data_IF_980812578823
#
_entry.id   IF_980812578823
#
_cell.length_a   1.000
_cell.length_b   1.000
_cell.length_c   1.000
_cell.angle_alpha   90.00
_cell.angle_beta   90.00
_cell.angle_gamma   90.00
#
_symmetry.space_group_name_H-M   'P 1'
#
loop_
_entity.id
_entity.type
_entity.pdbx_description
1 polymer ?
#
# COMPACT_ATOMS: atom_id res chain seq x y z
N UNK A 1 -25.81 21.66 42.58
CA UNK A 1 -26.81 22.34 41.11
C UNK A 1 -26.04 23.39 40.33
N UNK A 2 -25.30 23.11 39.36
CA UNK A 2 -24.89 23.43 38.25
C UNK A 2 -25.06 22.83 37.16
N UNK A 3 -25.31 23.45 36.03
CA UNK A 3 -25.74 22.71 34.39
C UNK A 3 -24.70 22.22 34.15
N UNK A 4 -25.59 21.52 32.85
CA UNK A 4 -24.57 20.58 31.79
C UNK A 4 -24.64 21.82 30.79
N UNK A 5 -23.23 22.35 30.02
CA UNK A 5 -23.14 22.68 28.75
C UNK A 5 -22.75 21.29 28.01
N UNK A 6 -23.72 21.22 27.20
CA UNK A 6 -23.96 20.44 26.08
C UNK A 6 -22.80 20.95 24.85
N UNK A 7 -22.06 20.10 24.68
CA UNK A 7 -20.79 20.38 23.71
C UNK A 7 -21.36 20.08 22.05
N UNK A 8 -21.96 20.97 21.47
CA UNK A 8 -22.77 20.82 20.27
C UNK A 8 -21.63 20.20 19.19
N UNK A 9 -21.35 19.09 18.78
CA UNK A 9 -20.71 18.53 18.08
C UNK A 9 -21.00 18.98 16.79
N UNK A 10 -21.32 20.41 16.24
CA UNK A 10 -21.72 19.99 14.56
C UNK A 10 -21.34 22.15 14.63
N UNK A 11 -19.99 21.93 14.39
CA UNK A 11 -19.35 23.52 14.12
C UNK A 11 -17.60 23.08 13.69
N UNK A 12 -17.58 22.06 12.98
CA UNK A 12 -16.28 21.43 12.07
C UNK A 12 -16.53 21.16 10.60
N UNK A 13 -16.89 22.38 9.90
CA UNK A 13 -17.18 22.14 8.61
C UNK A 13 -15.97 22.60 7.89
N UNK A 14 -15.96 21.46 6.83
CA UNK A 14 -15.75 21.25 5.19
C UNK A 14 -14.15 21.59 5.00
N UNK A 15 -13.07 21.48 6.35
CA UNK A 15 -11.53 21.58 6.17
C UNK A 15 -11.23 20.10 6.42
N UNK A 16 -10.62 19.48 4.90
CA UNK A 16 -9.90 18.14 5.31
C UNK A 16 -11.02 16.97 5.37
N UNK A 17 -11.91 16.61 4.17
CA UNK A 17 -12.53 15.72 3.62
C UNK A 17 -11.27 14.62 3.61
N UNK A 18 -10.31 13.62 4.22
CA UNK A 18 -9.10 12.68 3.99
C UNK A 18 -10.00 12.01 3.33
N UNK A 19 -8.85 12.01 2.03
CA UNK A 19 -9.00 11.19 0.67
C UNK A 19 -8.81 9.49 1.55
N UNK A 20 -9.63 9.52 2.34
CA UNK A 20 -10.08 7.82 2.24
C UNK A 20 -10.41 7.92 0.80
N UNK A 21 -9.34 6.64 -0.16
CA UNK A 21 -9.51 6.67 -1.57
C UNK A 21 -10.32 5.10 -1.04
N UNK A 22 -10.42 4.28 -0.30
CA UNK A 22 -10.73 3.33 0.12
C UNK A 22 -12.43 2.56 -0.04
N UNK A 23 -12.72 3.64 -0.76
CA UNK A 23 -14.13 2.90 -2.28
C UNK A 23 -13.70 3.95 -3.45
N UNK A 24 -13.41 2.90 -4.64
CA UNK A 24 -13.01 3.39 -5.56
C UNK A 24 -14.35 3.31 -5.81
N UNK A 25 -16.06 4.18 -6.03
CA UNK A 25 -17.38 4.04 -6.16
C UNK A 25 -17.26 3.57 -7.72
N UNK A 26 -18.29 2.41 -7.49
CA UNK A 26 -18.15 1.58 -9.68
C UNK A 26 -18.84 2.83 -10.20
N UNK A 27 -19.00 3.90 -10.09
CA UNK A 27 -19.90 4.86 -10.92
C UNK A 27 -18.62 6.02 -11.07
N UNK A 28 -17.98 6.18 -10.15
CA UNK A 28 -17.09 6.88 -10.60
C UNK A 28 -15.78 6.07 -11.12
N UNK A 29 -15.47 4.31 -11.16
CA UNK A 29 -14.34 3.98 -11.71
C UNK A 29 -14.98 3.86 -12.91
N UNK A 30 -16.30 4.03 -13.74
CA UNK A 30 -16.77 3.74 -14.82
C UNK A 30 -16.66 5.37 -15.83
N UNK A 31 -16.57 6.04 -15.06
CA UNK A 31 -16.63 7.67 -15.54
C UNK A 31 -14.96 7.93 -15.93
N UNK A 32 -13.97 7.40 -14.95
CA UNK A 32 -12.51 7.16 -15.14
C UNK A 32 -12.32 6.45 -16.16
N UNK A 33 -12.78 5.00 -16.39
CA UNK A 33 -12.56 4.31 -17.42
C UNK A 33 -12.89 5.05 -19.08
N UNK A 34 -13.39 6.45 -19.17
CA UNK A 34 -13.61 6.87 -20.42
C UNK A 34 -13.30 8.40 -20.20
N UNK A 35 -12.48 8.53 -19.31
CA UNK A 35 -11.19 9.76 -19.24
C UNK A 35 -11.85 10.97 -18.35
N UNK A 36 -12.75 10.64 -17.38
CA UNK A 36 -12.88 12.23 -16.76
C UNK A 36 -12.46 11.64 -15.36
N UNK A 37 -11.35 12.90 -15.08
CA UNK A 37 -11.06 12.84 -14.23
C UNK A 37 -11.78 12.80 -12.26
N UNK A 38 -10.84 12.26 -11.40
CA UNK A 38 -11.70 11.47 -10.28
C UNK A 38 -12.43 12.32 -9.40
N UNK A 39 -12.36 13.88 -9.45
CA UNK A 39 -12.58 14.40 -8.69
C UNK A 39 -14.01 15.26 -9.62
N UNK A 40 -14.38 15.34 -10.89
CA UNK A 40 -15.08 15.40 -11.61
C UNK A 40 -16.33 14.38 -11.42
N UNK A 41 -15.91 12.95 -11.66
CA UNK A 41 -16.36 11.54 -11.49
C UNK A 41 -17.10 11.84 -10.05
N UNK A 42 -16.19 11.84 -8.83
CA UNK A 42 -16.95 11.85 -7.49
C UNK A 42 -18.23 13.10 -7.59
N UNK A 43 -17.69 14.56 -8.21
CA UNK A 43 -18.83 15.03 -7.65
C UNK A 43 -20.21 14.77 -8.78
N UNK A 44 -20.29 14.69 -10.03
CA UNK A 44 -21.24 13.76 -10.90
C UNK A 44 -21.81 12.66 -9.90
N UNK A 45 -21.22 11.74 -9.36
CA UNK A 45 -21.82 10.87 -8.40
C UNK A 45 -22.40 11.08 -7.26
N UNK A 46 -22.27 12.15 -6.53
CA UNK A 46 -22.81 13.03 -5.36
C UNK A 46 -24.05 13.58 -5.72
N UNK A 47 -24.02 14.11 -7.25
CA UNK A 47 -25.02 14.87 -8.13
C UNK A 47 -25.90 13.85 -8.52
N UNK A 48 -26.48 12.49 -8.20
CA UNK A 48 -26.65 11.56 -8.41
C UNK A 48 -26.81 10.93 -9.86
N UNK A 49 -25.81 11.54 -11.07
CA UNK A 49 -25.70 11.28 -12.13
C UNK A 49 -24.71 9.91 -13.01
N UNK A 50 -25.45 9.18 -13.58
CA UNK A 50 -24.96 7.95 -14.09
C UNK A 50 -23.52 8.18 -15.36
N UNK A 51 -22.95 6.72 -15.68
CA UNK A 51 -23.02 7.38 -17.01
C UNK A 51 -23.92 7.09 -17.92
N UNK A 52 -25.03 6.22 -17.66
CA UNK A 52 -26.45 6.07 -18.74
C UNK A 52 -26.90 7.79 -18.78
N UNK A 53 -27.09 8.51 -17.37
CA UNK A 53 -27.74 9.71 -17.75
C UNK A 53 -26.64 10.55 -18.71
N UNK A 54 -25.41 10.57 -18.02
CA UNK A 54 -24.54 11.74 -18.57
C UNK A 54 -24.48 11.16 -20.32
N UNK A 55 -24.57 10.10 -21.26
CA UNK A 55 -24.91 9.81 -22.33
C UNK A 55 -26.60 10.20 -23.19
N UNK A 56 -27.65 10.35 -22.21
CA UNK A 56 -28.45 10.38 -22.35
C UNK A 56 -28.64 12.55 -22.25
N UNK A 57 -28.53 12.80 -21.42
CA UNK A 57 -28.35 14.34 -21.28
C UNK A 57 -27.69 15.02 -22.84
N UNK A 58 -28.45 16.17 -22.62
CA UNK A 58 -27.60 17.39 -23.66
C UNK A 58 -26.05 17.24 -23.74
N UNK A 59 -25.73 18.12 -24.80
CA UNK A 59 -24.11 18.84 -24.88
C UNK A 59 -24.13 19.55 -24.04
N UNK A 60 -24.86 20.81 -23.51
CA UNK A 60 -25.04 22.42 -22.85
C UNK A 60 -25.18 22.12 -21.48
N UNK A 61 -25.84 20.63 -21.31
CA UNK A 61 -26.06 20.14 -19.66
C UNK A 61 -24.45 19.63 -19.22
N UNK A 62 -24.20 18.79 -19.87
CA UNK A 62 -22.93 18.43 -20.13
C UNK A 62 -21.54 19.27 -19.91
N UNK A 63 -21.51 20.66 -20.79
CA UNK A 63 -20.54 21.56 -20.49
C UNK A 63 -21.01 22.41 -19.27
N UNK A 64 -22.13 22.50 -18.59
CA UNK A 64 -22.95 23.05 -17.90
C UNK A 64 -22.00 22.34 -16.33
N UNK A 65 -22.12 20.71 -16.19
CA UNK A 65 -21.47 20.07 -15.71
C UNK A 65 -19.76 19.98 -15.27
N UNK A 66 -19.21 20.61 -16.30
CA UNK A 66 -17.87 21.30 -16.17
C UNK A 66 -16.92 19.98 -16.84
N UNK A 67 -17.68 18.96 -17.83
CA UNK A 67 -17.17 18.09 -19.10
C UNK A 67 -16.78 18.77 -20.50
N UNK A 68 -14.90 18.59 -20.83
CA UNK A 68 -14.54 19.61 -21.56
C UNK A 68 -15.44 18.44 -22.96
N UNK A 69 -15.65 19.67 -24.15
CA UNK A 69 -16.02 19.10 -25.65
C UNK A 69 -15.47 17.60 -25.88
N UNK A 70 -13.93 17.68 -25.41
CA UNK A 70 -13.71 16.45 -26.20
C UNK A 70 -13.84 14.71 -25.26
N UNK A 71 -14.09 15.36 -24.03
CA UNK A 71 -14.50 14.20 -23.17
C UNK A 71 -16.52 13.73 -23.58
N UNK A 72 -16.92 15.02 -24.24
CA UNK A 72 -18.58 14.97 -24.71
C UNK A 72 -18.56 14.19 -25.96
N UNK A 73 -17.31 14.47 -27.02
CA UNK A 73 -17.74 13.93 -27.81
C UNK A 73 -16.95 12.44 -28.14
N UNK A 74 -15.70 11.82 -27.00
CA UNK A 74 -15.87 10.95 -27.11
C UNK A 74 -16.62 10.02 -26.12
N UNK A 75 -17.54 10.28 -25.19
CA UNK A 75 -19.01 9.98 -24.80
C UNK A 75 -20.21 9.61 -26.16
N UNK A 76 -20.24 10.42 -26.98
CA UNK A 76 -21.22 10.53 -27.97
C UNK A 76 -21.03 9.10 -28.91
N UNK A 77 -19.47 9.61 -29.19
CA UNK A 77 -18.69 8.84 -30.54
C UNK A 77 -18.42 7.18 -30.48
N UNK A 78 -18.43 6.71 -29.15
CA UNK A 78 -18.69 5.83 -28.60
C UNK A 78 -17.39 4.35 -29.04
N UNK A 79 -16.16 5.17 -29.85
CA UNK A 79 -15.26 4.32 -30.31
C UNK A 79 -14.13 4.07 -29.45
N UNK A 80 -14.08 4.60 -28.55
CA UNK A 80 -13.19 4.28 -27.70
C UNK A 80 -13.95 3.36 -26.57
N UNK A 81 -12.89 2.05 -26.28
CA UNK A 81 -13.83 0.75 -25.45
C UNK A 81 -13.15 1.17 -24.27
N UNK A 82 -13.90 1.35 -22.87
CA UNK A 82 -13.68 1.97 -21.77
C UNK A 82 -12.04 0.94 -21.44
N UNK A 83 -11.35 1.59 -20.61
CA UNK A 83 -10.09 1.17 -19.86
C UNK A 83 -10.60 -0.27 -19.45
N UNK A 84 -10.22 -1.34 -19.15
CA UNK A 84 -10.82 -2.28 -18.14
C UNK A 84 -10.31 -2.57 -16.68
N UNK A 85 -11.29 -2.37 -15.70
CA UNK A 85 -11.48 -2.17 -14.47
C UNK A 85 -10.22 -2.94 -13.85
N UNK A 86 -9.84 -3.67 -14.27
CA UNK A 86 -8.39 -4.36 -13.16
C UNK A 86 -7.51 -3.43 -13.99
N UNK A 87 -7.16 -3.07 -14.60
CA UNK A 87 -5.77 -2.13 -14.99
C UNK A 87 -6.41 -0.98 -14.80
N UNK A 88 -7.43 -0.32 -14.28
CA UNK A 88 -8.00 0.91 -14.10
C UNK A 88 -7.10 1.30 -12.76
N UNK A 89 -7.71 -0.48 -11.73
CA UNK A 89 -7.22 -0.30 -10.40
C UNK A 89 -6.01 -0.75 -10.15
N UNK A 90 -5.32 -1.39 -10.70
CA UNK A 90 -4.24 -1.73 -11.07
C UNK A 90 -2.66 -0.33 -10.76
N UNK A 91 -2.94 0.42 -11.77
CA UNK A 91 -2.54 1.56 -12.74
C UNK A 91 -2.95 2.67 -10.99
N UNK A 92 -4.00 3.10 -10.64
CA UNK A 92 -4.56 3.66 -9.67
C UNK A 92 -3.44 3.19 -8.14
N UNK A 93 -3.83 1.80 -7.57
CA UNK A 93 -2.94 1.16 -7.02
C UNK A 93 -1.46 1.57 -6.81
N UNK A 94 -0.82 1.37 -8.08
CA UNK A 94 0.84 1.23 -7.87
C UNK A 94 1.14 2.57 -8.10
N UNK A 95 0.21 3.55 -8.26
CA UNK A 95 0.50 5.38 -8.28
C UNK A 95 0.07 6.03 -7.15
N UNK A 96 -0.80 5.09 -6.19
CA UNK A 96 -1.25 6.09 -5.00
C UNK A 96 -2.27 6.83 -5.33
N UNK A 97 -3.18 6.86 -6.27
CA UNK A 97 -4.51 7.70 -6.37
C UNK A 97 -3.33 8.98 -6.85
N UNK A 98 -1.93 9.51 -7.01
CA UNK A 98 -1.12 10.22 -7.39
C UNK A 98 -0.72 10.34 -8.52
N UNK A 99 -0.38 11.86 -9.27
CA UNK A 99 0.17 11.48 -10.52
C UNK A 99 1.54 11.36 -10.26
N UNK A 100 2.20 10.34 -11.31
CA UNK A 100 3.53 9.85 -11.33
C UNK A 100 4.52 11.19 -11.55
N UNK A 101 4.13 12.43 -12.02
CA UNK A 101 5.61 13.66 -12.05
C UNK A 101 5.34 14.36 -10.98
N UNK A 102 4.37 14.97 -10.27
CA UNK A 102 4.07 15.90 -9.30
C UNK A 102 4.17 15.71 -8.00
N UNK A 103 3.08 13.94 -7.99
CA UNK A 103 3.00 13.03 -7.16
C UNK A 103 2.21 14.04 -5.53
N UNK A 104 1.46 14.95 -5.87
CA UNK A 104 0.91 15.86 -4.99
C UNK A 104 -0.47 15.40 -4.33
N UNK A 105 -1.02 14.64 -3.54
CA UNK A 105 -2.44 13.96 -3.53
C UNK A 105 -3.25 15.40 -3.29
N UNK A 106 -3.23 16.17 -3.28
CA UNK A 106 -4.09 17.04 -3.38
C UNK A 106 -4.77 17.60 -4.52
N UNK A 107 -4.22 17.27 -5.65
CA UNK A 107 -4.55 17.53 -7.30
C UNK A 107 -5.55 16.25 -7.78
N UNK A 108 -6.05 16.68 -8.48
CA UNK A 108 -6.87 15.59 -9.44
C UNK A 108 -6.80 15.03 -10.39
N UNK A 109 -6.78 13.59 -10.42
CA UNK A 109 -6.07 12.56 -11.11
C UNK A 109 -6.68 12.61 -12.14
N UNK A 110 -6.36 12.14 -14.01
CA UNK A 110 -7.03 11.40 -14.85
C UNK A 110 -6.25 10.13 -15.45
N UNK A 111 -6.16 9.00 -16.19
CA UNK A 111 -5.59 8.49 -16.49
C UNK A 111 -5.03 8.60 -17.74
N UNK A 112 -3.86 8.71 -18.31
CA UNK A 112 -3.36 9.02 -19.83
C UNK A 112 -2.29 7.72 -20.45
N UNK A 113 -2.50 7.81 -21.47
CA UNK A 113 -2.20 6.59 -22.87
C UNK A 113 -1.11 7.14 -22.88
N UNK A 114 0.11 6.66 -22.57
CA UNK A 114 1.52 7.09 -22.94
C UNK A 114 1.51 7.08 -24.65
N UNK A 115 1.46 6.07 -24.73
CA UNK A 115 1.08 5.89 -26.50
C UNK A 115 -0.13 6.10 -26.82
N UNK A 116 -0.63 7.08 -27.83
CA UNK A 116 -1.92 7.65 -27.60
C UNK A 116 -2.84 6.32 -28.19
N UNK A 117 -4.28 6.15 -28.00
CA UNK A 117 -4.83 5.10 -28.17
C UNK A 117 -5.44 4.93 -29.41
N UNK A 118 -5.45 5.93 -29.98
CA UNK A 118 -6.09 6.41 -31.33
C UNK A 118 -4.45 5.17 -32.16
N UNK A 119 -3.56 5.58 -32.29
CA UNK A 119 -2.58 4.86 -32.67
C UNK A 119 -1.96 3.04 -31.91
N UNK A 120 -1.75 3.05 -30.41
CA UNK A 120 -1.53 2.10 -30.23
C UNK A 120 -2.88 0.99 -29.50
N UNK A 121 -4.49 1.12 -28.94
CA UNK A 121 -5.19 0.93 -29.59
C UNK A 121 -4.74 -0.59 -28.01
N UNK A 122 -4.07 0.79 -26.74
CA UNK A 122 -3.21 -0.77 -25.70
C UNK A 122 -3.95 0.50 -24.56
N UNK A 123 -4.80 -0.57 -23.95
CA UNK A 123 -5.04 -0.05 -22.12
C UNK A 123 -4.22 -1.12 -21.28
N UNK A 124 -3.32 -1.26 -21.68
CA UNK A 124 -2.32 -2.41 -20.97
C UNK A 124 -1.80 -1.80 -19.49
N UNK A 125 -1.51 -1.93 -18.41
CA UNK A 125 -0.73 -1.28 -17.38
C UNK A 125 0.32 -0.43 -17.82
N UNK A 126 1.04 -0.75 -18.82
CA UNK A 126 2.52 -0.30 -18.80
C UNK A 126 2.26 0.64 -19.73
N UNK A 127 1.16 0.76 -20.87
CA UNK A 127 1.22 2.46 -21.24
C UNK A 127 -0.11 3.12 -20.74
N UNK A 128 -0.57 3.32 -19.47
CA UNK A 128 -0.99 4.12 -18.38
C UNK A 128 -0.58 4.55 -17.71
N UNK A 129 -0.14 5.82 -17.64
CA UNK A 129 0.06 6.67 -16.35
C UNK A 129 -0.84 7.43 -15.79
N UNK A 130 -1.22 7.83 -14.51
CA UNK A 130 -1.60 8.35 -13.66
C UNK A 130 -1.47 9.98 -13.61
N UNK A 131 -2.02 10.86 -14.31
CA UNK A 131 -1.64 12.34 -14.24
C UNK A 131 -2.51 13.42 -13.74
N UNK A 132 -2.21 14.80 -12.73
CA UNK A 132 -2.87 15.25 -12.53
C UNK A 132 -2.97 16.18 -13.66
N UNK A 133 -4.49 17.07 -13.66
CA UNK A 133 -4.88 17.44 -15.11
C UNK A 133 -3.84 18.88 -15.35
N UNK A 134 -2.94 19.29 -14.78
CA UNK A 134 -2.15 19.99 -15.71
C UNK A 134 -0.99 19.50 -16.06
N UNK A 135 -0.01 18.52 -15.69
CA UNK A 135 0.80 17.14 -16.49
C UNK A 135 0.10 16.66 -17.77
N UNK A 136 -1.62 16.19 -17.77
CA UNK A 136 -2.02 15.76 -18.48
C UNK A 136 -2.10 16.61 -19.76
N UNK A 137 -2.17 18.32 -19.33
CA UNK A 137 -2.78 19.20 -20.32
C UNK A 137 -1.18 18.75 -21.25
N UNK A 138 0.15 18.96 -20.44
CA UNK A 138 1.47 19.29 -20.61
C UNK A 138 1.78 18.02 -21.63
N UNK A 139 1.31 17.05 -21.68
CA UNK A 139 1.18 15.67 -22.54
C UNK A 139 0.82 15.63 -23.42
N UNK A 140 -0.25 16.50 -24.21
CA UNK A 140 -0.95 17.24 -24.83
C UNK A 140 -0.38 17.98 -25.56
N UNK A 141 0.36 18.92 -25.21
CA UNK A 141 0.72 20.19 -25.69
C UNK A 141 1.93 19.47 -26.15
N UNK A 142 2.53 20.27 -27.65
CA UNK A 142 3.86 20.33 -28.55
C UNK A 142 4.03 21.55 -28.35
N UNK A 143 4.69 22.13 -27.75
CA UNK A 143 5.19 23.21 -27.69
C UNK A 143 6.47 23.38 -28.51
N UNK A 144 7.09 24.27 -29.30
CA UNK A 144 8.74 24.53 -29.57
C UNK A 144 9.63 24.69 -28.62
N UNK A 145 9.04 25.59 -27.64
CA UNK A 145 10.10 26.22 -26.60
C UNK A 145 10.32 25.27 -24.80
N UNK A 146 8.85 25.06 -24.69
CA UNK A 146 8.90 24.32 -23.25
C UNK A 146 8.99 22.71 -23.74
N UNK A 147 9.78 22.66 -22.04
CA UNK A 147 10.16 20.65 -22.53
C UNK A 147 8.75 19.91 -22.22
N UNK A 148 8.40 19.56 -23.49
CA UNK A 148 7.39 18.63 -23.41
C UNK A 148 7.55 17.28 -22.43
N UNK A 149 6.22 16.94 -22.10
CA UNK A 149 6.27 15.98 -21.21
C UNK A 149 6.27 14.70 -22.25
N UNK A 150 7.17 14.16 -22.88
CA UNK A 150 7.14 13.16 -23.94
C UNK A 150 7.04 11.61 -23.51
N UNK A 151 6.46 10.72 -24.30
CA UNK A 151 6.02 9.27 -23.51
C UNK A 151 7.61 8.57 -23.39
N UNK A 152 8.42 8.87 -23.72
CA UNK A 152 10.03 8.34 -22.92
C UNK A 152 9.93 8.90 -21.44
N UNK A 153 9.55 10.20 -21.35
CA UNK A 153 9.89 11.02 -19.88
C UNK A 153 8.39 10.63 -19.14
N UNK A 154 7.38 10.51 -19.69
CA UNK A 154 6.28 9.44 -18.96
C UNK A 154 6.36 8.30 -18.48
N UNK A 155 7.30 7.59 -19.72
CA UNK A 155 7.14 6.03 -18.78
C UNK A 155 8.58 5.95 -17.20
N UNK A 156 9.24 7.09 -17.60
CA UNK A 156 10.51 7.21 -16.48
C UNK A 156 9.89 7.68 -15.05
N UNK A 157 9.27 8.50 -15.27
CA UNK A 157 8.23 8.93 -13.90
C UNK A 157 7.03 8.38 -13.43
N UNK A 158 6.51 7.25 -14.20
CA UNK A 158 5.56 6.46 -13.91
C UNK A 158 6.89 4.85 -12.96
N UNK A 159 7.78 4.66 -13.69
CA UNK A 159 8.13 3.67 -13.07
C UNK A 159 9.07 4.29 -12.53
N UNK A 160 9.70 5.20 -12.41
CA UNK A 160 10.25 5.76 -10.81
C UNK A 160 9.37 6.13 -9.65
N UNK A 161 7.96 6.35 -9.89
CA UNK A 161 7.11 6.41 -8.92
C UNK A 161 6.40 5.13 -8.31
N UNK A 162 6.10 4.12 -9.32
CA UNK A 162 6.19 2.87 -8.83
C UNK A 162 6.94 2.08 -8.06
N UNK A 163 8.02 2.67 -8.51
CA UNK A 163 9.36 1.58 -7.75
C UNK A 163 9.19 2.43 -6.20
N UNK A 164 9.04 3.85 -6.06
CA UNK A 164 9.36 4.33 -4.69
C UNK A 164 7.90 4.16 -3.61
N UNK A 165 6.53 4.00 -4.63
CA UNK A 165 5.46 3.63 -3.82
C UNK A 165 5.38 2.02 -3.01
N UNK A 166 6.31 1.67 -3.89
CA UNK A 166 6.58 -0.02 -3.64
C UNK A 166 7.76 -0.22 -2.57
N UNK A 167 8.50 0.83 -2.24
CA UNK A 167 8.94 0.81 -0.81
C UNK A 167 8.52 1.79 0.61
N UNK A 168 7.65 2.58 0.19
CA UNK A 168 6.69 3.35 1.03
C UNK A 168 6.32 3.18 2.14
N UNK A 169 5.22 1.67 2.54
CA UNK A 169 4.70 0.44 3.35
C UNK A 169 5.46 -0.41 3.76
N UNK A 170 6.36 -0.82 3.79
CA UNK A 170 7.43 -1.38 4.00
C UNK A 170 8.55 -0.58 5.38
N UNK A 171 8.76 0.81 4.34
CA UNK A 171 9.59 1.41 5.37
C UNK A 171 8.62 2.27 6.50
N UNK A 172 7.45 2.16 6.61
CA UNK A 172 6.39 2.96 7.47
C UNK A 172 6.11 1.63 8.54
N UNK A 173 6.33 0.47 7.94
CA UNK A 173 6.22 -0.50 8.61
C UNK A 173 7.43 -0.83 9.51
N UNK A 174 8.83 -0.49 9.19
CA UNK A 174 9.89 -0.82 9.66
C UNK A 174 10.32 0.34 10.91
N UNK A 175 9.73 1.71 9.96
CA UNK A 175 9.61 3.15 11.23
C UNK A 175 8.89 2.51 12.62
N UNK A 176 7.58 2.20 12.20
CA UNK A 176 6.66 2.00 12.95
C UNK A 176 7.11 0.33 13.95
N UNK A 177 7.65 0.14 13.55
CA UNK A 177 7.81 -1.24 14.42
C UNK A 177 9.16 -1.34 15.35
N UNK A 178 10.13 0.06 15.10
CA UNK A 178 11.29 0.15 16.12
C UNK A 178 10.47 1.48 17.42
N UNK A 179 9.23 1.93 17.26
CA UNK A 179 8.71 2.47 18.39
C UNK A 179 9.07 1.69 19.72
N UNK A 180 9.09 2.13 20.87
CA UNK A 180 9.17 1.87 22.06
C UNK A 180 7.60 1.55 22.05
N UNK A 181 7.65 0.19 22.78
CA UNK A 181 6.06 -0.55 23.42
C UNK A 181 5.33 -1.60 22.06
N UNK A 182 6.28 -1.26 21.02
CA UNK A 182 5.64 -2.60 19.72
C UNK A 182 6.22 -3.62 19.88
N UNK A 183 5.93 -4.78 19.85
CA UNK A 183 6.38 -5.95 19.31
C UNK A 183 6.50 -6.60 18.35
N UNK A 184 6.73 -7.43 17.81
CA UNK A 184 6.48 -8.68 17.10
C UNK A 184 6.10 -9.62 18.18
N UNK A 185 5.23 -10.16 17.94
CA UNK A 185 4.45 -11.50 19.05
C UNK A 185 4.73 -13.06 18.50
N UNK A 186 5.07 -13.17 17.04
CA UNK A 186 5.20 -14.15 16.33
C UNK A 186 6.02 -14.14 15.68
N UNK A 187 6.59 -15.23 14.36
CA UNK A 187 7.18 -15.17 13.61
C UNK A 187 6.70 -17.22 13.06
N UNK A 188 6.70 -16.92 12.05
CA UNK A 188 6.82 -18.02 10.79
C UNK A 188 8.38 -18.17 10.71
N UNK A 189 8.97 -18.95 11.23
CA UNK A 189 10.67 -18.91 11.30
C UNK A 189 10.65 -19.20 10.00
N UNK A 190 10.44 -21.06 9.32
CA UNK A 190 10.43 -21.31 8.29
C UNK A 190 10.20 -20.26 6.65
N UNK A 191 9.47 -19.86 7.38
CA UNK A 191 8.88 -19.23 5.96
C UNK A 191 9.78 -17.86 5.95
N UNK A 192 9.75 -16.96 7.12
CA UNK A 192 10.89 -16.17 7.40
C UNK A 192 12.31 -16.25 6.85
N UNK A 193 12.78 -17.44 7.11
CA UNK A 193 14.03 -17.78 6.51
C UNK A 193 14.40 -18.58 5.60
N UNK A 194 13.44 -19.27 4.49
CA UNK A 194 13.28 -19.24 3.29
C UNK A 194 13.05 -17.44 2.54
N UNK A 195 12.11 -16.96 2.92
CA UNK A 195 12.05 -15.76 2.19
C UNK A 195 13.81 -14.55 2.11
N UNK A 196 13.86 -14.65 3.45
CA UNK A 196 15.33 -14.16 3.75
C UNK A 196 16.60 -14.58 3.02
N UNK A 197 16.60 -16.05 2.52
CA UNK A 197 17.60 -17.03 1.81
C UNK A 197 17.12 -16.33 0.05
N UNK A 198 15.62 -16.42 -0.33
CA UNK A 198 15.25 -16.16 -1.47
C UNK A 198 15.95 -14.86 -2.52
N UNK A 199 16.14 -13.39 -1.47
CA UNK A 199 16.35 -12.38 -1.39
C UNK A 199 17.97 -12.52 -1.31
N UNK A 200 18.72 -13.61 -0.81
CA UNK A 200 20.10 -13.20 -0.59
C UNK A 200 20.90 -12.65 0.42
N UNK A 201 19.75 -12.87 1.40
CA UNK A 201 20.07 -11.96 2.96
C UNK A 201 21.40 -12.63 4.05
N UNK A 202 22.53 -12.20 3.57
CA UNK A 202 23.84 -12.40 4.40
C UNK A 202 23.75 -12.64 6.31
N UNK A 203 22.98 -13.90 6.33
CA UNK A 203 22.91 -14.06 7.90
C UNK A 203 23.74 -13.59 8.58
N UNK A 204 25.20 -13.90 8.75
CA UNK A 204 26.04 -13.70 9.35
C UNK A 204 26.43 -12.09 9.53
N UNK A 205 25.88 -11.10 8.43
CA UNK A 205 26.03 -9.59 8.66
C UNK A 205 24.89 -8.91 9.71
N UNK A 206 23.66 -9.96 9.72
CA UNK A 206 22.51 -9.45 10.72
C UNK A 206 22.92 -9.12 12.25
N UNK A 207 22.36 -7.82 12.41
CA UNK A 207 22.31 -7.48 13.67
C UNK A 207 22.12 -8.33 15.06
N UNK A 208 22.79 -8.80 15.68
CA UNK A 208 22.65 -9.58 16.79
C UNK A 208 22.96 -11.52 16.88
N UNK A 209 23.53 -10.94 14.94
CA UNK A 209 23.84 -13.05 15.11
C UNK A 209 25.17 -13.53 16.03
N UNK A 210 25.99 -12.70 15.94
CA UNK A 210 26.93 -13.63 17.24
C UNK A 210 26.17 -13.71 18.83
N UNK A 211 25.45 -12.68 19.14
CA UNK A 211 24.63 -12.75 20.45
C UNK A 211 23.75 -13.89 20.28
N UNK A 212 23.05 -13.98 19.21
CA UNK A 212 22.16 -15.42 18.94
C UNK A 212 22.40 -17.20 19.00
N UNK A 213 24.45 -16.59 18.18
CA UNK A 213 25.33 -17.89 17.91
C UNK A 213 25.46 -18.29 19.49
N UNK A 214 25.89 -17.56 20.56
CA UNK A 214 26.78 -17.70 21.54
C UNK A 214 25.54 -18.93 22.25
N UNK A 215 24.25 -18.48 22.04
CA UNK A 215 23.29 -19.18 22.83
C UNK A 215 23.15 -20.78 22.34
N UNK A 216 23.56 -20.94 21.28
CA UNK A 216 23.19 -22.53 20.63
C UNK A 216 21.66 -21.88 19.77
N UNK A 217 21.16 -21.12 19.94
CA UNK A 217 20.03 -21.13 19.30
C UNK A 217 20.22 -20.98 17.69
N UNK A 218 21.19 -20.45 16.93
CA UNK A 218 21.60 -20.45 15.64
C UNK A 218 23.09 -21.24 14.99
N UNK A 219 22.93 -21.83 13.91
CA UNK A 219 24.14 -22.26 13.50
C UNK A 219 25.51 -21.46 13.07
N UNK A 220 26.59 -21.84 12.59
CA UNK A 220 27.02 -21.17 12.27
C UNK A 220 27.07 -20.29 10.55
N UNK A 221 26.23 -20.94 10.09
CA UNK A 221 25.34 -20.29 8.90
C UNK A 221 24.08 -19.12 8.92
N UNK A 222 24.07 -19.13 10.76
CA UNK A 222 22.65 -18.21 10.69
C UNK A 222 21.53 -18.78 10.94
N UNK A 223 21.51 -20.17 10.29
CA UNK A 223 20.01 -20.54 10.04
C UNK A 223 19.66 -21.00 11.82
N UNK A 224 18.52 -21.37 11.94
CA UNK A 224 17.77 -21.69 13.18
C UNK A 224 18.44 -23.17 13.59
N UNK A 225 18.87 -23.41 15.08
CA UNK A 225 19.25 -24.57 15.40
C UNK A 225 18.21 -25.53 15.86
N UNK A 226 18.23 -27.00 16.64
CA UNK A 226 17.52 -27.66 16.95
C UNK A 226 17.13 -27.14 18.28
N UNK A 227 15.55 -26.82 18.66
CA UNK A 227 14.64 -26.52 19.53
C UNK A 227 14.37 -27.56 19.95
N UNK A 228 14.48 -27.51 22.15
CA UNK A 228 14.12 -28.71 22.97
C UNK A 228 12.22 -28.65 22.56
N UNK A 229 12.00 -29.75 22.51
CA UNK A 229 10.05 -29.29 22.23
C UNK A 229 9.05 -29.55 23.45
N UNK A 230 9.81 -29.77 24.67
CA UNK A 230 9.58 -29.61 25.98
C UNK A 230 9.05 -28.50 26.85
N UNK A 231 8.95 -27.26 26.05
CA UNK A 231 8.80 -25.73 25.84
C UNK A 231 7.54 -25.73 26.06
N UNK A 232 7.30 -24.58 26.34
CA UNK A 232 5.44 -24.32 26.29
C UNK A 232 5.60 -23.70 24.66
N UNK A 233 6.49 -22.32 24.84
CA UNK A 233 6.75 -21.76 23.58
C UNK A 233 8.53 -21.89 23.39
N UNK A 234 8.99 -21.57 22.24
CA UNK A 234 9.98 -21.50 21.53
C UNK A 234 11.50 -20.36 22.05
N UNK A 235 11.05 -19.09 22.57
CA UNK A 235 11.68 -18.60 23.11
C UNK A 235 11.74 -18.55 24.50
N UNK A 236 11.57 -19.80 24.94
CA UNK A 236 11.67 -19.78 26.51
C UNK A 236 12.78 -19.66 26.96
N UNK A 237 12.75 -19.25 28.43
CA UNK A 237 14.09 -18.83 29.09
C UNK A 237 15.20 -17.79 28.32
N UNK A 238 16.10 -17.52 29.63
CA UNK A 238 17.08 -16.33 29.73
C UNK A 238 17.67 -15.93 28.00
N UNK A 239 17.58 -16.83 27.63
CA UNK A 239 18.42 -16.78 25.87
C UNK A 239 17.16 -16.57 25.03
N UNK A 240 16.02 -16.24 24.87
CA UNK A 240 15.22 -16.07 24.00
C UNK A 240 15.33 -14.60 23.49
N UNK A 241 15.97 -13.71 23.90
CA UNK A 241 16.19 -12.58 24.13
C UNK A 241 16.58 -11.94 22.64
N UNK A 242 18.20 -12.71 22.74
CA UNK A 242 19.23 -12.48 21.42
C UNK A 242 19.02 -13.36 20.56
N UNK A 243 17.55 -14.40 20.48
CA UNK A 243 17.24 -14.84 19.16
C UNK A 243 16.30 -14.18 18.55
N UNK A 244 15.09 -13.22 19.41
CA UNK A 244 14.42 -12.36 19.37
C UNK A 244 15.00 -11.25 18.33
N UNK A 245 15.45 -10.74 18.67
CA UNK A 245 16.26 -9.40 18.52
C UNK A 245 16.85 -10.04 17.07
N UNK A 246 17.53 -11.18 16.80
CA UNK A 246 18.54 -11.67 15.73
C UNK A 246 17.32 -11.91 14.45
N UNK A 247 16.39 -12.82 14.89
CA UNK A 247 14.84 -13.35 14.06
C UNK A 247 13.99 -11.61 13.87
N UNK A 248 14.27 -10.86 14.50
CA UNK A 248 13.52 -9.28 14.03
C UNK A 248 14.09 -8.74 13.14
N UNK A 249 15.54 -8.70 13.49
CA UNK A 249 16.55 -8.36 11.98
C UNK A 249 16.54 -9.17 11.09
N UNK A 250 15.94 -9.96 10.81
CA UNK A 250 16.03 -10.92 9.66
C UNK A 250 15.02 -10.24 9.01
N UNK A 251 13.68 -9.90 10.13
CA UNK A 251 12.14 -10.09 9.31
C UNK A 251 12.78 -8.34 8.17
N UNK A 252 13.43 -7.36 9.48
CA UNK A 252 13.66 -5.95 8.73
C UNK A 252 14.65 -6.19 7.81
N UNK A 253 15.57 -7.51 7.62
CA UNK A 253 15.98 -7.26 6.39
C UNK A 253 15.54 -7.70 4.66
N UNK A 254 14.35 -8.82 5.05
CA UNK A 254 13.30 -8.91 4.34
C UNK A 254 12.37 -7.68 3.69
N UNK A 255 11.89 -6.68 4.73
CA UNK A 255 11.29 -5.83 4.86
C UNK A 255 11.78 -4.75 3.34
N UNK A 256 12.80 -4.33 4.37
CA UNK A 256 13.74 -3.53 3.16
C UNK A 256 14.04 -3.94 1.54
N UNK A 257 13.76 -5.22 1.21
CA UNK A 257 14.11 -5.54 0.49
C UNK A 257 12.71 -6.29 -1.07
N UNK A 258 11.84 -6.29 -0.22
CA UNK A 258 10.35 -6.95 -0.31
C UNK A 258 9.04 -5.60 -0.64
N UNK A 259 8.33 -5.83 -1.85
CA UNK A 259 7.37 -5.07 -1.43
C UNK A 259 6.37 -5.65 -0.47
N UNK A 260 5.73 -4.42 0.18
CA UNK A 260 4.63 -4.96 1.55
C UNK A 260 3.81 -3.86 1.17
N UNK A 261 2.23 -3.93 0.75
CA UNK A 261 1.25 -3.51 0.66
C UNK A 261 0.24 -3.65 1.92
N UNK A 262 0.58 -2.30 2.71
CA UNK A 262 -0.90 -1.60 3.81
C UNK A 262 -2.16 -1.94 2.98
N UNK A 263 -2.95 -2.70 3.98
CA UNK A 263 -4.14 -2.64 3.00
C UNK A 263 -5.17 -2.51 4.50
N UNK A 264 -4.96 -1.82 5.31
CA UNK A 264 -5.65 -1.91 6.67
C UNK A 264 -6.79 -1.26 6.51
N UNK A 265 -6.61 0.20 5.80
CA UNK A 265 -7.67 1.35 5.77
C UNK A 265 -7.94 0.67 4.28
N UNK A 266 -7.51 -0.24 3.04
CA UNK A 266 -8.20 -0.40 2.47
C UNK A 266 -9.14 -1.66 1.58
N UNK A 267 -9.79 -1.88 2.70
CA UNK A 267 -10.61 -3.38 2.36
C UNK A 267 -11.66 -2.99 1.63
N UNK A 268 -11.56 -2.67 0.30
CA UNK A 268 -12.59 -3.05 -0.49
C UNK A 268 -12.83 -4.23 -0.99
N UNK A 269 -13.71 -5.44 -1.00
CA UNK A 269 -13.78 -6.50 -1.98
C UNK A 269 -13.55 -6.24 -3.56
N UNK A 270 -14.39 -5.29 -4.19
CA UNK A 270 -14.33 -5.10 -5.51
C UNK A 270 -12.66 -4.82 -5.86
N UNK A 271 -12.00 -3.62 -5.18
CA UNK A 271 -10.75 -3.13 -5.51
C UNK A 271 -9.84 -4.07 -5.68
N UNK A 272 -9.82 -4.27 -4.11
CA UNK A 272 -8.80 -5.65 -3.52
C UNK A 272 -8.47 -6.81 -4.32
N UNK A 273 -9.32 -7.47 -5.04
CA UNK A 273 -9.50 -8.52 -6.07
C UNK A 273 -9.29 -8.49 -7.50
N UNK A 274 -8.94 -6.79 -7.79
CA UNK A 274 -8.78 -6.60 -8.84
C UNK A 274 -6.98 -6.24 -8.74
N UNK A 275 -6.08 -5.85 -7.49
CA UNK A 275 -4.94 -5.21 -7.35
C UNK A 275 -3.94 -6.50 -6.90
N UNK A 276 -4.21 -7.49 -5.66
CA UNK A 276 -4.03 -8.28 -5.18
C UNK A 276 -3.61 -9.33 -6.34
N UNK A 277 -2.70 -9.88 -5.77
CA UNK A 277 -2.27 -11.26 -6.84
C UNK A 277 -1.65 -12.43 -5.67
N UNK A 278 -1.80 -13.26 -6.16
CA UNK A 278 -0.98 -14.39 -5.75
C UNK A 278 0.32 -13.86 -5.39
N UNK A 279 1.33 -14.80 -3.79
CA UNK A 279 2.49 -14.05 -3.75
C UNK A 279 2.78 -12.87 -3.44
N UNK A 280 1.97 -12.21 -3.43
CA UNK A 280 2.01 -10.62 -2.93
C UNK A 280 1.92 -10.89 -1.53
N UNK A 281 3.02 -9.56 -0.80
CA UNK A 281 3.20 -9.27 0.24
C UNK A 281 2.15 -8.84 1.17
N UNK A 282 1.25 -8.84 1.86
CA UNK A 282 -0.11 -7.61 2.62
C UNK A 282 0.58 -7.65 4.32
N UNK A 283 0.47 -6.37 4.40
CA UNK A 283 0.20 -5.74 5.80
C UNK A 283 -0.88 -5.12 6.19
N UNK A 284 -1.43 -6.26 7.17
CA UNK A 284 -3.06 -5.41 7.76
C UNK A 284 -3.40 -5.88 9.44
N UNK A 285 -3.77 -4.48 9.76
CA UNK A 285 -3.44 -4.42 11.48
C UNK A 285 -5.41 -4.20 12.03
N UNK A 286 -5.63 -4.29 13.06
CA UNK A 286 -6.73 -4.39 13.67
C UNK A 286 -7.14 -5.17 13.99
N UNK A 287 -8.35 -5.93 14.08
CA UNK A 287 -9.19 -6.74 15.55
C UNK A 287 -9.23 -8.07 14.33
N UNK A 288 -7.80 -8.65 15.00
CA UNK A 288 -7.65 -10.15 14.66
C UNK A 288 -8.41 -11.37 15.81
N UNK A 289 -8.80 -12.25 15.23
CA UNK A 289 -9.30 -13.40 16.03
C UNK A 289 -8.75 -15.02 15.88
N UNK A 290 -8.11 -15.00 16.76
CA UNK A 290 -7.57 -16.38 16.94
C UNK A 290 -7.92 -17.37 17.27
N UNK A 291 -8.27 -18.72 16.89
CA UNK A 291 -8.76 -19.75 17.18
C UNK A 291 -7.88 -21.15 17.74
N UNK A 292 -8.08 -21.20 18.78
CA UNK A 292 -7.02 -22.67 18.62
C UNK A 292 -7.55 -23.67 18.09
N UNK A 293 -7.21 -24.73 17.40
CA UNK A 293 -7.47 -25.95 16.48
C UNK A 293 -6.86 -27.11 17.38
N UNK A 294 -6.18 -27.22 17.88
CA UNK A 294 -5.05 -28.39 18.40
C UNK A 294 -5.50 -28.22 20.66
N UNK A 295 -5.15 -29.43 20.98
CA UNK A 295 -5.12 -29.33 22.08
C UNK A 295 -3.61 -29.45 23.20
N UNK A 296 -3.05 -29.48 21.68
CA UNK A 296 -1.19 -29.37 22.44
C UNK A 296 -1.39 -28.21 23.23
N UNK A 297 -0.23 -28.29 24.13
CA UNK A 297 -0.05 -26.84 24.31
C UNK A 297 1.61 -26.65 24.65
N UNK A 298 2.28 -27.89 24.53
CA UNK A 298 3.27 -27.74 24.22
C UNK A 298 4.16 -28.33 23.48
N UNK A 299 5.46 -27.89 23.13
CA UNK A 299 6.11 -28.39 21.92
C UNK A 299 5.77 -27.67 20.73
N UNK A 300 6.35 -27.71 19.22
CA UNK A 300 5.65 -27.82 18.13
C UNK A 300 4.27 -28.35 17.65
N UNK A 301 2.80 -27.56 17.55
CA UNK A 301 2.07 -28.17 16.41
C UNK A 301 1.03 -27.51 17.39
N UNK A 302 0.89 -26.27 18.19
CA UNK A 302 -0.23 -25.61 18.98
C UNK A 302 -0.73 -24.69 17.72
N UNK A 303 -1.77 -25.50 16.91
CA UNK A 303 -1.94 -24.56 15.66
C UNK A 303 -3.62 -23.96 16.40
N UNK A 304 -3.58 -22.91 15.60
CA UNK A 304 -4.44 -21.82 15.86
C UNK A 304 -4.42 -21.46 14.66
N UNK A 305 -5.88 -21.06 14.27
CA UNK A 305 -6.54 -20.15 12.93
C UNK A 305 -6.59 -19.24 12.67
N UNK A 306 -6.11 -17.78 12.22
CA UNK A 306 -5.85 -16.45 13.01
C UNK A 306 -7.05 -16.01 11.31
N UNK A 307 -7.57 -15.36 11.80
CA UNK A 307 -8.68 -14.84 10.86
C UNK A 307 -9.17 -13.02 11.24
N UNK A 308 -8.94 -12.54 10.48
CA UNK A 308 -9.29 -10.72 9.93
C UNK A 308 -10.39 -10.72 9.16
N UNK A 309 -11.65 -10.09 9.87
CA UNK A 309 -13.02 -9.70 8.46
C UNK A 309 -13.16 -8.34 8.70
N UNK A 310 -13.18 -7.21 7.74
CA UNK A 310 -13.92 -6.05 7.97
C UNK A 310 -14.40 -5.99 6.55
N UNK A 311 -15.14 -5.12 6.73
CA UNK A 311 -15.73 -4.50 5.12
C UNK A 311 -15.95 -5.29 4.16
N UNK A 312 -16.62 -7.05 4.14
CA UNK A 312 -16.48 -7.73 3.22
C UNK A 312 -15.07 -8.00 2.23
N UNK A 313 -14.52 -7.99 3.20
CA UNK A 313 -12.70 -8.48 3.12
C UNK A 313 -12.17 -9.29 4.27
N UNK A 314 -11.97 -10.80 4.10
CA UNK A 314 -11.22 -11.60 4.94
C UNK A 314 -10.03 -12.17 4.33
N UNK A 315 -9.30 -11.85 5.76
CA UNK A 315 -7.65 -12.32 5.77
C UNK A 315 -7.67 -13.31 6.64
N UNK A 316 -7.63 -14.65 5.93
CA UNK A 316 -6.87 -16.06 6.66
C UNK A 316 -5.82 -16.73 6.71
N UNK A 317 -5.04 -17.16 7.85
CA UNK A 317 -3.53 -17.89 7.78
C UNK A 317 -3.79 -18.60 9.08
N UNK A 318 -2.69 -19.63 9.29
CA UNK A 318 -2.62 -19.98 10.52
C UNK A 318 -1.17 -20.21 11.33
N UNK A 319 -0.70 -20.33 12.04
CA UNK A 319 0.16 -19.91 12.88
C UNK A 319 0.74 -21.62 14.16
N UNK A 320 1.75 -21.44 14.33
CA UNK A 320 1.58 -22.49 15.27
C UNK A 320 2.27 -21.66 16.61
N UNK A 321 1.30 -21.42 17.72
CA UNK A 321 1.35 -21.14 19.14
C UNK A 321 3.20 -20.42 19.91
N UNK A 322 3.74 -22.22 19.32
CA UNK A 322 4.64 -22.58 20.10
C UNK A 322 5.91 -21.64 19.64
N UNK A 323 5.31 -20.78 17.89
CA UNK A 323 6.11 -20.11 18.05
C UNK A 323 6.56 -18.75 18.35
N UNK A 324 5.48 -18.56 19.41
CA UNK A 324 5.26 -17.42 20.45
C UNK A 324 6.64 -16.64 20.42
N UNK A 325 6.83 -15.59 20.75
CA UNK A 325 8.25 -15.17 21.14
C UNK A 325 7.92 -14.27 22.94
N UNK A 326 7.46 -14.84 23.29
CA UNK A 326 6.74 -14.70 25.14
C UNK A 326 5.73 -15.71 25.70
N UNK A 327 6.02 -15.55 27.08
CA UNK A 327 4.67 -16.01 27.27
C UNK A 327 3.56 -15.23 27.55
N UNK A 328 3.69 -13.87 27.84
CA UNK A 328 2.35 -12.95 27.38
C UNK A 328 1.77 -13.41 26.10
N UNK A 329 2.82 -13.20 25.44
CA UNK A 329 1.90 -13.55 23.73
C UNK A 329 1.71 -14.74 23.55
N UNK A 330 2.39 -16.00 24.09
CA UNK A 330 1.71 -17.37 23.75
C UNK A 330 0.42 -17.69 24.55
N UNK A 331 -0.11 -17.05 25.97
CA UNK A 331 -0.93 -17.19 26.86
C UNK A 331 -2.30 -16.66 26.58
N UNK A 332 -1.79 -15.22 26.01
CA UNK A 332 -2.56 -14.09 26.03
C UNK A 332 -2.56 -13.21 24.57
N UNK A 333 -2.08 -13.19 23.88
CA UNK A 333 -2.00 -12.09 22.56
C UNK A 333 -2.16 -13.01 21.14
N UNK A 334 -1.89 -14.58 21.21
CA UNK A 334 -2.16 -15.28 20.30
C UNK A 334 -3.53 -16.08 20.32
N UNK A 335 -4.18 -15.30 21.49
CA UNK A 335 -5.63 -16.08 21.76
C UNK A 335 -6.83 -15.09 21.83
N UNK A 336 -8.00 -15.49 21.17
CA UNK A 336 -9.33 -15.04 21.02
C UNK A 336 -9.26 -13.88 20.54
N UNK A 337 -10.22 -12.69 20.74
CA UNK A 337 -9.84 -11.49 20.10
C UNK A 337 -8.98 -10.70 20.09
N UNK A 338 -8.02 -9.89 19.64
CA UNK A 338 -6.90 -9.12 20.07
C UNK A 338 -7.15 -7.84 18.62
N UNK A 339 -6.49 -6.82 19.25
CA UNK A 339 -5.80 -5.83 18.20
C UNK A 339 -4.23 -6.10 17.78
N UNK A 340 -4.10 -6.55 16.66
CA UNK A 340 -3.06 -6.79 16.32
C UNK A 340 -2.55 -6.43 15.13
N UNK A 341 -1.51 -6.49 14.29
CA UNK A 341 -0.63 -6.18 12.74
C UNK A 341 -0.48 -7.46 12.56
N UNK A 342 -0.28 -7.99 11.21
CA UNK A 342 0.00 -9.11 10.72
C UNK A 342 0.67 -8.72 9.48
N UNK A 343 1.97 -9.23 9.05
CA UNK A 343 2.98 -9.34 7.48
C UNK A 343 2.21 -10.94 7.26
N UNK A 344 1.54 -11.08 5.80
CA UNK A 344 1.25 -12.43 5.21
C UNK A 344 1.58 -12.21 3.93
N UNK A 345 1.33 -13.16 3.13
CA UNK A 345 1.69 -14.21 1.92
C UNK A 345 0.47 -14.71 1.73
N UNK A 346 0.09 -13.62 0.70
CA UNK A 346 -0.67 -14.27 -0.31
C UNK A 346 -0.87 -15.79 -0.83
N UNK A 347 -1.65 -16.77 -0.90
CA UNK A 347 -1.85 -17.52 -1.58
C UNK A 347 -2.97 -18.01 -2.68
N UNK A 348 -3.82 -17.38 -2.32
CA UNK A 348 -5.14 -17.55 -3.08
C UNK A 348 -5.60 -16.69 -2.68
N UNK A 349 -7.06 -15.68 -3.85
CA UNK A 349 -7.76 -14.75 -3.80
C UNK A 349 -8.80 -15.78 -4.40
N UNK A 350 -9.86 -15.34 -3.59
CA UNK A 350 -11.28 -16.31 -3.94
C UNK A 350 -12.01 -15.26 -3.47
N UNK A 351 -13.32 -15.84 -3.51
CA UNK A 351 -14.75 -15.14 -3.27
C UNK A 351 -15.68 -16.25 -2.61
N UNK A 352 -16.04 -15.75 -1.30
CA UNK A 352 -17.02 -17.48 -0.83
C UNK A 352 -18.53 -17.02 -1.53
N UNK A 353 -19.09 -17.55 -0.96
CA UNK A 353 -20.57 -17.95 -1.35
C UNK A 353 -21.74 -16.66 -0.94
N UNK A 354 -21.02 -16.29 -0.06
CA UNK A 354 -21.30 -14.79 0.47
C UNK A 354 -20.82 -13.50 -0.42
N UNK A 355 -20.01 -13.31 -1.59
CA UNK A 355 -19.74 -12.74 -1.99
C UNK A 355 -18.62 -12.08 -1.70
N UNK A 356 -18.14 -11.99 -0.39
CA UNK A 356 -16.82 -11.91 -0.06
C UNK A 356 -15.64 -12.12 -0.25
N UNK A 357 -14.57 -11.22 -0.32
CA UNK A 357 -13.49 -11.53 -0.90
C UNK A 357 -12.53 -12.27 0.38
N UNK A 358 -12.30 -13.61 -0.15
CA UNK A 358 -11.37 -14.04 1.09
C UNK A 358 -9.59 -14.43 0.42
N UNK A 359 -8.82 -13.80 1.12
CA UNK A 359 -7.17 -14.49 1.24
C UNK A 359 -6.68 -15.15 2.22
N UNK A 360 -6.85 -16.57 1.77
CA UNK A 360 -6.05 -17.16 1.86
C UNK A 360 -4.50 -16.89 1.93
N UNK A 361 -4.06 -16.96 2.93
CA UNK A 361 -2.39 -16.53 3.08
C UNK A 361 -1.78 -17.58 4.31
N UNK A 362 -0.37 -17.17 3.88
CA UNK A 362 1.04 -17.69 4.85
C UNK A 362 1.08 -16.15 5.91
N UNK A 363 1.37 -16.55 7.20
CA UNK A 363 1.12 -15.70 7.68
C UNK A 363 3.13 -15.80 8.13
N UNK A 364 4.04 -14.78 7.97
CA UNK A 364 5.02 -14.50 8.05
C UNK A 364 5.47 -13.55 9.88
N UNK A 365 4.63 -12.65 9.75
CA UNK A 365 4.93 -12.11 11.38
C UNK A 365 3.43 -11.28 12.18
N UNK A 366 3.48 -11.58 12.83
CA UNK A 366 2.28 -11.54 14.21
C UNK A 366 2.62 -10.15 15.06
N UNK A 367 1.82 -9.27 15.37
CA UNK A 367 2.83 -8.02 16.65
C UNK A 367 1.44 -7.47 16.88
N UNK A 368 2.07 -6.60 17.62
CA UNK A 368 1.14 -5.24 18.50
C UNK A 368 0.74 -4.21 17.32
N UNK A 369 -0.53 -4.10 16.97
CA UNK A 369 -1.07 -3.01 16.43
C UNK A 369 -0.06 -1.42 16.68
N UNK A 370 1.07 -1.31 15.19
CA UNK A 370 1.90 -0.46 15.06
C UNK A 370 0.70 0.95 14.75
N UNK A 371 1.42 1.99 15.29
CA UNK A 371 0.40 3.39 15.13
C UNK A 371 0.64 3.94 14.10
N UNK A 372 -0.52 4.74 13.19
CA UNK A 372 -0.24 5.53 12.10
C UNK A 372 -0.39 4.24 11.43
N UNK A 373 -0.52 3.02 11.02
CA UNK A 373 -0.70 2.35 9.84
C UNK A 373 -2.18 1.75 10.11
N UNK A 374 -2.77 1.96 10.66
CA UNK A 374 -4.60 1.93 10.25
C UNK A 374 -5.02 2.53 9.10
N UNK A 375 -4.62 3.46 8.91
CA UNK A 375 -4.43 4.49 7.94
C UNK A 375 -2.95 4.71 7.06
N UNK A 376 -3.52 4.83 5.93
CA UNK A 376 -1.85 4.73 4.92
C UNK A 376 -1.64 6.52 4.68
N UNK A 377 -1.99 7.20 6.03
CA UNK A 377 -2.21 9.05 6.25
C UNK A 377 -0.27 9.30 6.24
N UNK A 378 0.62 8.49 6.70
CA UNK A 378 2.08 8.79 6.05
C UNK A 378 2.24 8.60 4.95
N UNK A 379 1.40 8.27 3.93
CA UNK A 379 2.19 8.33 2.46
C UNK A 379 2.17 10.17 1.63
N UNK A 380 1.22 10.42 2.75
CA UNK A 380 1.82 12.34 2.05
C UNK A 380 3.00 12.61 2.28
N UNK A 381 4.05 12.70 1.19
CA UNK A 381 5.41 13.35 1.35
C UNK A 381 5.45 14.59 2.08
N UNK A 382 5.72 14.68 3.05
CA UNK A 382 6.78 16.38 3.21
C UNK A 382 7.96 16.55 2.47
N UNK A 383 7.94 15.89 1.27
CA UNK A 383 9.43 16.34 0.86
C UNK A 383 9.09 17.08 -0.39
N UNK A 384 9.87 18.04 -0.23
CA UNK A 384 9.83 18.93 -1.24
C UNK A 384 9.80 18.48 -2.64
N UNK A 385 8.90 19.09 -3.40
CA UNK A 385 8.09 18.79 -4.57
C UNK A 385 9.26 18.88 -5.73
N UNK A 386 10.00 18.65 -6.12
CA UNK A 386 11.44 19.10 -7.13
C UNK A 386 10.15 19.60 -8.15
N UNK A 387 9.72 20.52 -8.14
CA UNK A 387 9.85 21.95 -8.86
C UNK A 387 10.85 22.41 -9.56
N UNK A 388 11.13 21.50 -10.66
CA UNK A 388 11.94 21.80 -11.56
C UNK A 388 12.31 23.09 -11.88
N UNK A 389 13.46 23.88 -11.00
CA UNK A 389 14.48 24.80 -10.60
C UNK A 389 14.04 25.06 -12.60
N UNK A 390 13.46 25.60 -12.99
CA UNK A 390 13.71 26.56 -14.02
C UNK A 390 15.46 27.11 -14.02
N UNK A 391 15.76 26.83 -15.18
CA UNK A 391 17.18 26.33 -15.09
C UNK A 391 17.59 28.03 -15.89
N UNK A 392 17.56 28.56 -14.64
CA UNK A 392 18.13 29.90 -14.17
C UNK A 392 19.67 30.39 -15.13
N UNK A 393 20.00 30.45 -16.68
CA UNK A 393 21.17 30.83 -17.05
C UNK A 393 22.11 31.75 -16.51
N UNK A 394 22.25 30.98 -15.95
CA UNK A 394 24.42 32.12 -15.10
C UNK A 394 24.38 32.80 -16.74
N UNK A 395 24.26 33.65 -16.65
CA UNK A 395 24.52 34.76 -17.88
C UNK A 395 25.75 35.05 -17.22
N UNK A 396 27.41 34.55 -18.02
CA UNK A 396 28.32 35.04 -17.74
C UNK A 396 28.38 36.53 -17.57
N UNK A 397 28.32 36.91 -16.14
CA UNK A 397 28.57 38.22 -16.22
C UNK A 397 30.19 38.66 -16.02
N UNK A 398 30.91 39.06 -16.78
CA UNK A 398 32.28 39.90 -16.97
C UNK A 398 33.24 39.84 -15.51
N UNK A 399 34.27 39.05 -15.89
CA UNK A 399 35.21 39.38 -15.14
C UNK A 399 36.14 40.28 -15.80
N UNK A 400 35.56 41.49 -15.17
CA UNK A 400 36.25 42.59 -15.68
C UNK A 400 37.87 43.13 -13.97
N UNK A 401 38.86 43.30 -14.36
CA UNK A 401 39.73 44.17 -13.72
C UNK A 401 39.46 44.44 -12.21
N UNK A 402 40.53 44.04 -11.52
CA UNK A 402 40.96 44.54 -10.66
C UNK A 402 42.63 44.05 -10.37
N UNK A 403 43.67 45.06 -10.44
CA UNK A 403 45.17 44.88 -10.68
C UNK A 403 45.71 44.93 -9.08
N UNK A 404 46.96 44.00 -9.33
CA UNK A 404 47.73 43.80 -8.56
C UNK A 404 48.08 44.81 -7.83
N UNK A 405 48.56 44.49 -6.17
CA UNK A 405 48.56 45.57 -4.89
C UNK A 405 49.28 45.07 -3.76
#
# INVERSE_FOLDING_TARGET
>A
MGKSGDFQANEVGEEYMVLSHARLNRTVAAMMQRGIDIVTAKRLQGEGLTLAALKESDDDTLVKHGLSTTIIEALRRGGRSPIPSANLAQVLWRNRFTCCVCRDPALAIILHHIEPWAESHDHSVENLAVLCLEHHARAHRRGTLEQNLASKHLREFKENWEREVSYLDPKAILDASRVEGYHWWWFNHVRLFELAASIATEFQSVPYFYAARRTGKIADDGLLSEFSRDSNYMYEGGDGTALYLYVRNVLESVLCQTAVYNISDDLDPGFLGRVISPNDMIFVQGRHFFEQKSSTQCGPGQVSAVRRQANGVRVKFTIDRWEAVANSTWATWLVGTQSAASIVRVRSVERDSDGKLLLNCTGLAVGSGLQGLATRDYTSPDMPVHRYADDGWLEESDLDDQPFG
#
